data_IF_685221383003
#
_entry.id   IF_685221383003
#
_cell.length_a   1.000
_cell.length_b   1.000
_cell.length_c   1.000
_cell.angle_alpha   90.00
_cell.angle_beta   90.00
_cell.angle_gamma   90.00
#
_symmetry.space_group_name_H-M   'P 1'
#
loop_
_entity.id
_entity.type
_entity.pdbx_description
1 polymer ?
#
# COMPACT_ATOMS: atom_id res chain seq x y z
N UNK A 1 45.47 45.95 -36.28
CA UNK A 1 44.85 46.16 -35.23
C UNK A 1 44.90 44.40 -34.63
N UNK A 2 44.93 44.12 -33.32
CA UNK A 2 45.15 42.73 -32.58
C UNK A 2 43.42 42.77 -31.73
N UNK A 3 42.97 41.54 -32.41
CA UNK A 3 42.21 40.88 -31.93
C UNK A 3 41.94 40.77 -30.15
N UNK A 4 40.99 41.36 -30.18
CA UNK A 4 40.64 41.29 -27.90
C UNK A 4 40.06 39.91 -27.75
N UNK A 5 41.14 39.71 -26.21
CA UNK A 5 41.12 38.23 -25.49
C UNK A 5 39.53 37.96 -25.09
N UNK A 6 39.20 36.80 -25.47
CA UNK A 6 37.88 36.51 -24.99
C UNK A 6 37.92 36.57 -23.31
N UNK A 7 36.24 36.33 -22.72
CA UNK A 7 36.10 36.79 -21.71
C UNK A 7 36.72 35.37 -20.96
N UNK A 8 36.77 35.18 -19.81
CA UNK A 8 37.35 33.70 -18.77
C UNK A 8 36.03 33.08 -17.89
N UNK A 9 35.47 33.02 -18.66
CA UNK A 9 33.80 32.08 -18.15
C UNK A 9 32.97 31.29 -18.89
N UNK A 10 34.29 30.25 -19.30
CA UNK A 10 33.42 29.12 -19.95
C UNK A 10 32.77 28.61 -18.44
N UNK A 11 31.75 28.24 -18.68
CA UNK A 11 31.03 27.39 -18.28
C UNK A 11 31.32 26.08 -18.41
N UNK A 12 31.93 25.03 -17.24
CA UNK A 12 32.24 23.94 -17.44
C UNK A 12 31.17 23.13 -17.80
N UNK A 13 30.91 22.21 -19.16
CA UNK A 13 30.23 21.35 -19.59
C UNK A 13 29.58 20.21 -18.46
N UNK A 14 28.38 20.60 -17.71
CA UNK A 14 28.07 19.38 -16.87
C UNK A 14 27.64 18.17 -17.13
N UNK A 15 28.95 17.62 -17.66
CA UNK A 15 29.03 16.39 -17.62
C UNK A 15 28.71 15.51 -16.19
N UNK A 16 27.32 15.26 -16.40
CA UNK A 16 27.55 14.50 -14.81
C UNK A 16 25.76 14.21 -15.02
N UNK A 17 25.76 12.63 -15.17
CA UNK A 17 24.52 11.88 -15.22
C UNK A 17 24.80 11.04 -14.29
N UNK A 18 24.49 12.14 -12.69
CA UNK A 18 24.36 11.37 -11.83
C UNK A 18 22.78 10.94 -11.52
N UNK A 19 23.01 9.72 -11.69
CA UNK A 19 21.84 8.58 -11.99
C UNK A 19 21.05 8.64 -10.51
N UNK A 20 20.48 9.56 -10.13
CA UNK A 20 19.55 10.15 -9.06
C UNK A 20 18.75 8.55 -9.11
N UNK A 21 18.78 8.17 -7.65
CA UNK A 21 18.05 7.01 -7.42
C UNK A 21 16.66 7.07 -7.45
N UNK A 22 16.10 6.28 -8.60
CA UNK A 22 14.71 6.37 -8.91
C UNK A 22 13.94 5.00 -8.62
N UNK A 23 12.94 5.15 -8.60
CA UNK A 23 11.85 3.83 -7.99
C UNK A 23 10.60 4.19 -8.80
N UNK A 24 10.08 2.92 -9.34
CA UNK A 24 8.99 2.71 -10.49
C UNK A 24 7.89 2.80 -9.86
N UNK A 25 6.76 3.68 -10.68
CA UNK A 25 5.51 3.96 -9.07
C UNK A 25 4.39 3.43 -10.78
N UNK A 26 3.38 2.99 -9.75
CA UNK A 26 2.50 2.52 -10.85
C UNK A 26 1.39 4.14 -11.03
N UNK A 27 0.86 4.48 -12.51
CA UNK A 27 0.12 5.32 -12.40
C UNK A 27 -1.28 5.32 -12.45
N UNK A 28 -2.06 5.80 -11.51
CA UNK A 28 -3.45 5.33 -11.48
C UNK A 28 -4.45 5.46 -12.42
N UNK A 29 -3.91 6.63 -13.93
CA UNK A 29 -4.86 6.58 -14.55
C UNK A 29 -4.83 5.65 -15.17
N UNK A 30 -3.38 5.48 -15.81
CA UNK A 30 -3.38 4.66 -17.21
C UNK A 30 -2.63 2.93 -16.78
N UNK A 31 -2.24 2.99 -15.40
CA UNK A 31 -1.90 1.35 -14.83
C UNK A 31 -0.47 1.04 -15.19
N UNK A 32 -0.43 2.00 -16.25
CA UNK A 32 1.76 1.88 -16.47
C UNK A 32 2.50 2.14 -15.43
N UNK A 33 3.71 1.71 -15.18
CA UNK A 33 4.71 2.17 -14.54
C UNK A 33 5.98 3.08 -15.30
N UNK A 34 5.81 4.16 -14.38
CA UNK A 34 6.58 5.41 -14.82
C UNK A 34 7.74 5.21 -13.45
N UNK A 35 9.08 5.48 -14.13
CA UNK A 35 10.07 5.92 -13.56
C UNK A 35 10.34 7.28 -12.72
N UNK A 36 10.41 7.27 -10.94
CA UNK A 36 10.23 8.52 -10.99
C UNK A 36 11.81 8.90 -9.80
N UNK A 37 12.44 9.97 -10.15
CA UNK A 37 12.83 10.39 -8.64
C UNK A 37 12.81 9.67 -7.12
N UNK A 38 13.65 8.82 -6.32
CA UNK A 38 12.99 8.69 -4.98
C UNK A 38 12.79 9.87 -4.20
N UNK A 39 13.41 10.84 -4.39
CA UNK A 39 13.37 12.17 -3.61
C UNK A 39 11.64 13.03 -3.86
N UNK A 40 11.79 12.59 -5.17
CA UNK A 40 10.31 13.42 -5.78
C UNK A 40 8.82 13.01 -4.56
N UNK A 41 8.32 14.81 -4.60
CA UNK A 41 7.17 14.46 -3.66
C UNK A 41 5.73 14.40 -5.06
N UNK A 42 5.96 14.38 -6.05
CA UNK A 42 5.00 14.57 -7.21
C UNK A 42 5.87 14.10 -8.76
N UNK A 43 5.42 13.80 -9.68
CA UNK A 43 5.49 13.69 -10.77
C UNK A 43 4.39 13.61 -12.07
N UNK A 44 4.95 13.55 -13.16
CA UNK A 44 3.77 13.29 -14.12
C UNK A 44 3.73 11.92 -14.88
N UNK A 45 3.11 11.04 -15.21
CA UNK A 45 3.00 10.43 -16.03
C UNK A 45 3.84 10.16 -17.21
N UNK A 46 4.84 9.53 -17.31
CA UNK A 46 5.80 9.17 -18.77
C UNK A 46 4.68 9.00 -19.82
N UNK A 47 3.74 8.21 -19.61
CA UNK A 47 2.62 7.96 -20.64
C UNK A 47 1.45 8.36 -21.32
N UNK A 48 1.10 9.17 -19.88
CA UNK A 48 -0.51 9.71 -20.23
C UNK A 48 -0.31 11.17 -19.81
N UNK A 49 0.32 11.60 -19.48
CA UNK A 49 0.56 13.39 -18.63
C UNK A 49 0.11 13.19 -17.67
N UNK A 50 -0.54 12.22 -17.02
CA UNK A 50 -1.51 12.47 -15.67
C UNK A 50 -0.48 12.96 -14.39
N UNK A 51 -1.30 13.66 -13.21
CA UNK A 51 -0.56 13.78 -12.56
C UNK A 51 -0.56 12.97 -11.22
N UNK A 52 0.58 12.32 -10.68
CA UNK A 52 0.93 10.97 -9.84
C UNK A 52 1.35 12.46 -8.25
N UNK A 53 0.89 11.96 -7.50
CA UNK A 53 1.10 12.40 -5.91
C UNK A 53 2.18 11.05 -5.79
N UNK A 54 3.12 11.71 -4.52
CA UNK A 54 4.20 10.32 -4.32
C UNK A 54 4.47 10.66 -3.08
N UNK A 55 3.46 11.78 -2.28
CA UNK A 55 4.14 12.15 -0.87
C UNK A 55 3.59 11.02 -0.05
N UNK A 56 3.97 11.07 1.12
CA UNK A 56 3.45 9.98 2.41
C UNK A 56 2.39 11.17 3.05
N UNK A 57 0.92 10.44 2.99
CA UNK A 57 -0.39 11.01 3.76
C UNK A 57 -0.63 10.70 5.30
N UNK A 58 -0.62 11.48 6.23
CA UNK A 58 -1.40 11.32 7.64
C UNK A 58 -2.93 11.77 7.42
N UNK A 59 -3.22 10.92 7.69
CA UNK A 59 -5.20 11.02 7.77
C UNK A 59 -5.16 11.18 9.39
N UNK A 60 -6.31 11.84 9.90
CA UNK A 60 -6.49 12.40 11.13
C UNK A 60 -8.19 12.32 11.33
N UNK A 61 -8.24 12.13 12.61
CA UNK A 61 -9.77 12.57 12.94
C UNK A 61 -11.16 13.24 11.99
N UNK A 62 -10.21 14.41 11.76
CA UNK A 62 -10.77 15.71 11.08
C UNK A 62 -10.93 15.54 9.99
N UNK A 63 -10.12 14.28 8.81
CA UNK A 63 -10.59 14.19 7.49
C UNK A 63 -11.74 14.17 6.84
N UNK A 64 -11.90 15.19 6.25
CA UNK A 64 -13.06 14.84 5.49
C UNK A 64 -13.22 14.86 4.40
N UNK A 65 -12.25 13.93 3.68
CA UNK A 65 -11.77 13.41 2.34
C UNK A 65 -12.20 11.98 2.40
N UNK A 66 -13.01 11.79 1.06
CA UNK A 66 -13.64 10.43 0.97
C UNK A 66 -12.37 9.53 0.10
N UNK A 67 -11.87 10.23 -0.70
CA UNK A 67 -11.18 9.82 -1.33
C UNK A 67 -9.01 10.34 -1.63
N UNK A 68 -8.45 9.22 -1.17
CA UNK A 68 -6.78 9.53 -0.89
C UNK A 68 -6.07 8.91 -1.97
N UNK A 69 -5.60 9.20 -2.91
CA UNK A 69 -5.08 8.62 -3.82
C UNK A 69 -3.22 8.98 -3.50
N UNK A 70 -2.06 8.59 -3.51
CA UNK A 70 -0.92 9.09 -3.23
C UNK A 70 -0.22 6.89 -3.88
N UNK A 71 1.28 7.37 -4.74
CA UNK A 71 1.98 6.38 -4.49
C UNK A 71 2.86 6.48 -3.97
N UNK A 72 2.25 7.32 -2.34
CA UNK A 72 3.59 7.22 -0.83
C UNK A 72 2.83 6.41 -0.05
N UNK A 73 3.43 6.56 1.17
CA UNK A 73 2.72 5.79 2.25
C UNK A 73 1.52 6.52 3.00
N UNK A 74 -0.35 5.58 3.04
CA UNK A 74 -0.73 6.62 4.32
C UNK A 74 -1.02 5.98 5.35
N UNK A 75 -1.04 6.77 6.41
CA UNK A 75 -0.61 6.30 7.65
C UNK A 75 -2.31 6.90 8.23
N UNK A 76 -2.94 6.15 8.83
CA UNK A 76 -4.51 6.53 9.44
C UNK A 76 -4.00 5.81 10.94
N UNK A 77 -4.33 7.90 11.67
CA UNK A 77 -3.90 7.90 13.52
C UNK A 77 -4.44 6.99 14.00
N UNK A 78 -4.27 6.76 15.08
CA UNK A 78 -4.49 5.85 16.23
C UNK A 78 -5.99 6.15 16.74
N UNK A 79 -6.79 7.89 16.71
CA UNK A 79 -7.44 8.38 17.03
C UNK A 79 -8.67 8.67 15.91
N UNK A 80 -7.95 8.02 14.62
CA UNK A 80 -9.16 8.39 13.63
C UNK A 80 -9.70 7.33 14.07
N UNK A 81 -11.20 7.49 13.45
CA UNK A 81 -12.69 6.95 12.52
C UNK A 81 -13.09 7.27 11.68
N UNK A 82 -12.29 6.90 10.42
CA UNK A 82 -12.53 7.39 9.26
C UNK A 82 -13.82 6.44 7.97
N UNK A 83 -14.54 6.93 7.60
CA UNK A 83 -15.78 6.00 7.45
C UNK A 83 -15.99 6.41 5.68
N UNK A 84 -16.17 5.29 4.84
CA UNK A 84 -16.76 5.62 3.58
C UNK A 84 -15.21 5.88 2.86
N UNK A 85 -14.31 5.50 3.01
CA UNK A 85 -12.71 6.24 1.94
C UNK A 85 -12.67 5.21 1.48
N UNK A 86 -12.34 5.85 0.07
CA UNK A 86 -11.93 4.96 -0.90
C UNK A 86 -9.75 5.47 -1.24
N UNK A 87 -9.24 4.69 -0.30
CA UNK A 87 -7.67 4.75 -0.52
C UNK A 87 -7.51 3.74 -1.84
N UNK A 88 -6.11 4.66 -2.49
CA UNK A 88 -5.34 4.01 -3.38
C UNK A 88 -3.89 4.68 -2.94
N UNK A 89 -2.95 3.80 -2.65
CA UNK A 89 -1.67 4.15 -2.33
C UNK A 89 -0.49 3.02 -2.41
N UNK A 90 0.76 2.77 -2.16
CA UNK A 90 1.91 2.05 -2.25
C UNK A 90 1.79 1.14 -0.59
N UNK A 91 1.69 1.73 0.17
CA UNK A 91 1.74 1.54 1.77
C UNK A 91 0.59 2.10 2.84
N UNK A 92 -0.08 1.21 3.07
CA UNK A 92 -0.89 1.71 4.19
C UNK A 92 -0.72 1.46 5.85
N UNK A 93 -1.14 1.84 6.45
CA UNK A 93 -0.96 2.04 8.23
C UNK A 93 -1.90 2.26 9.07
N UNK A 94 -2.83 1.15 9.22
CA UNK A 94 -3.92 1.41 10.17
C UNK A 94 -3.54 1.49 11.29
N UNK A 95 -3.05 2.38 12.18
CA UNK A 95 -3.36 2.70 13.71
C UNK A 95 -4.46 3.02 14.36
N UNK A 96 -5.58 3.47 13.58
CA UNK A 96 -7.46 3.77 13.65
C UNK A 96 -7.94 2.89 12.93
N UNK A 97 -9.32 3.52 12.95
CA UNK A 97 -10.44 3.11 12.59
C UNK A 97 -10.76 3.46 10.95
N UNK A 98 -10.72 3.02 9.60
CA UNK A 98 -10.83 3.20 8.52
C UNK A 98 -11.40 2.23 7.66
N UNK A 99 -12.60 2.56 7.29
CA UNK A 99 -13.72 1.41 6.56
C UNK A 99 -14.05 2.29 5.27
N UNK A 100 -14.47 1.19 4.00
CA UNK A 100 -14.55 1.40 2.77
C UNK A 100 -13.13 0.61 1.79
N UNK A 101 -13.20 0.60 0.27
CA UNK A 101 -12.10 0.16 0.01
C UNK A 101 -10.90 0.80 -0.06
N UNK A 102 -10.40 -0.34 0.35
CA UNK A 102 -8.48 -0.15 0.52
C UNK A 102 -7.61 -0.95 -0.34
N UNK A 103 -7.16 0.37 -1.24
CA UNK A 103 -6.18 -0.62 -2.61
C UNK A 103 -4.62 0.21 -2.16
N UNK A 104 -4.15 -1.31 -2.12
CA UNK A 104 -2.54 -0.74 -2.10
C UNK A 104 -1.81 -1.88 -2.56
N UNK A 105 -1.11 -0.97 -3.43
CA UNK A 105 -0.21 -1.94 -4.22
C UNK A 105 1.08 -2.70 -3.53
N UNK A 106 1.37 -2.14 -2.33
CA UNK A 106 2.31 -2.62 -1.52
C UNK A 106 1.90 -3.67 -0.33
N UNK A 107 2.37 -2.90 0.88
CA UNK A 107 2.08 -3.43 2.20
C UNK A 107 1.09 -2.92 2.63
N UNK A 108 0.11 -3.60 3.16
CA UNK A 108 -0.89 -2.90 4.30
C UNK A 108 -0.12 -3.76 5.80
N UNK A 109 -0.64 -2.81 6.48
CA UNK A 109 -0.39 -3.25 8.04
C UNK A 109 -1.96 -2.61 9.08
N UNK A 110 -2.26 -3.54 9.59
CA UNK A 110 -3.17 -3.15 10.50
C UNK A 110 -2.93 -3.83 11.50
N UNK A 111 -3.16 -2.06 12.72
CA UNK A 111 -2.30 -2.47 14.02
C UNK A 111 -3.51 -1.93 14.75
N UNK A 112 -5.01 -1.78 14.85
CA UNK A 112 -5.86 -1.62 15.25
C UNK A 112 -6.88 -2.54 14.91
N UNK A 113 -8.34 -2.55 15.73
CA UNK A 113 -9.15 -3.48 15.44
C UNK A 113 -9.86 -2.82 14.36
N UNK A 114 -10.49 -3.15 13.48
CA UNK A 114 -11.08 -2.91 12.52
C UNK A 114 -12.34 -3.46 11.92
N UNK A 115 -13.24 -2.77 11.31
CA UNK A 115 -14.25 -3.04 10.72
C UNK A 115 -14.66 -2.58 9.17
N UNK A 116 -13.93 -3.31 8.23
CA UNK A 116 -13.99 -2.32 6.62
C UNK A 116 -14.95 -3.14 5.70
N UNK A 117 -16.01 -1.97 5.87
CA UNK A 117 -17.36 -2.39 5.41
C UNK A 117 -17.27 -2.55 3.50
N UNK A 118 -15.49 -2.30 2.87
CA UNK A 118 -15.45 -2.33 1.58
C UNK A 118 -14.48 -3.48 1.15
N UNK A 119 -13.84 -3.53 0.12
CA UNK A 119 -12.92 -4.62 -0.46
C UNK A 119 -11.46 -3.85 0.18
N UNK A 120 -10.77 -4.70 0.82
CA UNK A 120 -9.50 -4.37 0.98
C UNK A 120 -8.47 -5.07 -0.25
N UNK A 121 -7.38 -4.68 -0.57
CA UNK A 121 -6.83 -5.11 -1.69
C UNK A 121 -5.22 -4.54 -1.41
N UNK A 122 -4.16 -5.55 -1.47
CA UNK A 122 -2.75 -5.45 -1.23
C UNK A 122 -1.78 -6.01 -1.81
N UNK A 123 -0.69 -6.12 -1.91
CA UNK A 123 0.30 -7.37 -2.47
C UNK A 123 0.70 -8.26 -0.79
N UNK A 124 0.72 -7.63 0.33
CA UNK A 124 1.01 -8.01 1.28
C UNK A 124 -0.19 -7.25 2.81
N UNK A 125 -0.85 -8.30 3.22
CA UNK A 125 -1.75 -7.84 4.09
C UNK A 125 -0.83 -8.08 5.55
N UNK A 126 -0.31 -7.79 6.34
CA UNK A 126 0.06 -8.02 8.03
C UNK A 126 -1.31 -7.39 9.16
N UNK A 127 -1.71 -8.06 9.99
CA UNK A 127 -2.49 -8.04 10.71
C UNK A 127 -1.63 -8.64 12.11
N UNK A 128 -1.31 -7.23 12.96
CA UNK A 128 -0.87 -7.57 13.70
C UNK A 128 -1.36 -8.32 15.04
N UNK A 129 -0.57 -8.47 16.02
CA UNK A 129 -0.98 -9.07 17.65
C UNK A 129 -1.98 -8.57 18.28
N UNK A 130 -2.80 -9.27 18.95
CA UNK A 130 -4.03 -8.38 19.53
C UNK A 130 -5.28 -7.52 18.63
N UNK A 131 -4.74 -7.62 17.82
CA UNK A 131 -5.74 -6.81 16.71
C UNK A 131 -6.92 -7.54 15.82
N UNK A 132 -8.43 -7.30 16.14
CA UNK A 132 -9.46 -8.01 15.32
C UNK A 132 -9.86 -7.72 14.32
N UNK A 133 -9.99 -8.04 13.09
CA UNK A 133 -10.12 -7.28 11.67
C UNK A 133 -11.34 -8.13 11.34
N UNK A 134 -12.41 -7.60 10.64
CA UNK A 134 -13.84 -7.86 10.26
C UNK A 134 -14.13 -7.14 9.05
N UNK A 135 -13.71 -7.76 7.61
CA UNK A 135 -13.87 -7.49 6.26
C UNK A 135 -15.54 -8.18 6.05
N UNK A 136 -16.33 -7.25 5.75
CA UNK A 136 -17.35 -7.99 4.76
C UNK A 136 -17.00 -7.81 3.46
N UNK A 137 -16.20 -6.91 2.43
CA UNK A 137 -16.18 -7.08 1.08
C UNK A 137 -15.04 -7.30 0.37
N UNK A 138 -14.08 -8.45 1.65
CA UNK A 138 -13.21 -9.49 1.14
C UNK A 138 -12.20 -8.97 0.80
N UNK A 139 -11.27 -9.91 1.05
CA UNK A 139 -9.50 -9.72 1.40
C UNK A 139 -8.81 -10.17 -0.33
N UNK A 140 -8.04 -9.62 -0.65
CA UNK A 140 -7.51 -9.85 -2.12
C UNK A 140 -5.93 -9.66 -2.10
N UNK A 141 -5.46 -10.52 -1.67
CA UNK A 141 -3.71 -10.00 -1.61
C UNK A 141 -3.02 -11.10 -2.22
N UNK A 142 -1.56 -11.15 -2.35
CA UNK A 142 -0.52 -11.52 -2.75
C UNK A 142 -0.07 -12.55 -1.61
N UNK A 143 0.01 -12.30 -0.31
CA UNK A 143 0.67 -12.69 0.59
C UNK A 143 -0.18 -12.34 2.14
N UNK A 144 -0.30 -12.99 2.90
CA UNK A 144 -0.90 -12.70 4.19
C UNK A 144 -0.05 -13.10 5.48
N UNK A 145 0.19 -12.37 6.38
CA UNK A 145 1.10 -12.65 7.56
C UNK A 145 -0.42 -12.56 8.58
N UNK A 146 -0.69 -12.79 9.46
CA UNK A 146 -2.07 -13.15 10.40
C UNK A 146 -1.65 -13.58 11.87
N UNK A 147 -1.43 -12.70 12.27
CA UNK A 147 -0.70 -12.53 14.01
C UNK A 147 -1.90 -12.26 14.51
N UNK A 148 -2.92 -11.57 14.43
CA UNK A 148 -4.55 -11.10 15.09
C UNK A 148 -5.65 -12.18 14.91
N UNK A 149 -6.57 -11.59 14.95
CA UNK A 149 -7.75 -12.19 14.53
C UNK A 149 -7.92 -11.42 13.07
N UNK A 150 -8.25 -11.96 11.98
CA UNK A 150 -8.76 -11.83 11.02
C UNK A 150 -10.25 -12.26 10.52
N UNK A 151 -11.19 -12.10 10.24
CA UNK A 151 -12.50 -12.40 9.71
C UNK A 151 -13.28 -12.14 8.36
N UNK A 152 -13.47 -12.80 7.82
CA UNK A 152 -14.08 -12.39 6.11
C UNK A 152 -13.83 -13.78 5.31
N UNK A 153 -13.63 -13.31 3.78
CA UNK A 153 -13.04 -13.88 3.02
C UNK A 153 -11.83 -13.66 2.59
N UNK A 154 -11.10 -14.70 2.25
CA UNK A 154 -9.54 -14.03 1.89
C UNK A 154 -9.33 -14.96 0.56
N UNK A 155 -8.80 -13.91 -0.75
CA UNK A 155 -8.29 -14.49 -1.38
C UNK A 155 -6.79 -14.44 -1.84
N UNK A 156 -5.90 -15.18 -1.61
CA UNK A 156 -4.29 -14.93 -2.05
C UNK A 156 -4.03 -15.59 -3.10
N UNK A 157 -2.90 -14.79 -3.94
CA UNK A 157 -2.38 -15.61 -5.00
C UNK A 157 -1.34 -15.87 -4.86
N UNK A 158 -0.66 -15.94 -3.43
CA UNK A 158 0.38 -16.65 -2.89
C UNK A 158 0.26 -17.70 -1.57
N UNK A 159 1.05 -16.90 -0.33
CA UNK A 159 0.77 -17.72 0.51
C UNK A 159 0.53 -16.70 1.87
N UNK A 160 -1.15 -17.67 2.44
CA UNK A 160 -1.05 -17.27 4.18
C UNK A 160 -0.84 -17.52 4.79
N UNK A 161 -0.03 -17.17 6.00
CA UNK A 161 0.57 -17.54 7.34
C UNK A 161 0.19 -17.43 8.29
N UNK A 162 -0.94 -18.26 9.22
CA UNK A 162 -2.00 -17.83 10.10
C UNK A 162 -0.83 -18.11 11.82
N UNK A 163 0.13 -17.27 12.10
CA UNK A 163 0.99 -17.11 13.06
C UNK A 163 0.67 -18.03 14.28
N UNK A 164 1.31 -18.34 14.98
CA UNK A 164 1.18 -18.85 16.62
C UNK A 164 -0.36 -17.67 17.12
N UNK A 165 -0.92 -18.47 18.24
CA UNK A 165 -2.19 -17.67 18.57
C UNK A 165 -2.98 -17.25 17.76
N UNK A 166 -2.97 -17.08 16.67
CA UNK A 166 -3.36 -16.17 15.42
C UNK A 166 -5.30 -16.93 14.97
N UNK A 167 -6.16 -16.43 14.91
CA UNK A 167 -7.46 -16.95 14.09
C UNK A 167 -7.81 -16.49 13.12
N UNK A 168 -8.06 -17.39 12.52
CA UNK A 168 -8.63 -16.85 10.79
C UNK A 168 -10.33 -17.47 10.85
N UNK A 169 -11.26 -16.65 10.77
CA UNK A 169 -12.43 -17.24 10.75
C UNK A 169 -13.43 -16.83 9.43
N UNK A 170 -13.74 -17.45 8.28
CA UNK A 170 -14.16 -17.07 7.23
C UNK A 170 -13.25 -18.31 6.36
N UNK A 171 -13.75 -17.72 4.84
CA UNK A 171 -13.34 -18.87 3.65
C UNK A 171 -11.68 -18.14 3.18
N UNK A 172 -10.84 -19.60 3.07
CA UNK A 172 -8.85 -18.72 2.46
C UNK A 172 -9.69 -19.74 1.13
N UNK A 173 -9.00 -18.99 0.02
CA UNK A 173 -8.83 -19.29 -1.27
C UNK A 173 -7.34 -18.64 -1.59
N UNK A 174 -6.43 -19.88 -1.37
CA UNK A 174 -5.01 -19.57 -1.42
C UNK A 174 -4.30 -20.52 -2.45
N UNK A 175 -2.82 -20.17 -2.59
CA UNK A 175 -2.04 -21.43 -3.12
C UNK A 175 -1.17 -21.90 -2.10
N UNK A 176 -1.04 -21.49 -1.01
CA UNK A 176 -0.44 -22.52 0.34
C UNK A 176 -1.03 -21.49 1.50
N UNK A 177 -0.80 -22.57 2.09
CA UNK A 177 -1.79 -22.33 3.60
C UNK A 177 -0.68 -22.61 4.65
N UNK A 178 0.17 -22.14 5.44
CA UNK A 178 0.84 -22.66 6.91
C UNK A 178 0.23 -21.54 7.85
N UNK A 179 0.47 -22.89 8.97
CA UNK A 179 -0.25 -22.84 9.82
C UNK A 179 0.38 -22.98 11.09
N UNK A 180 0.97 -22.13 11.98
CA UNK A 180 1.78 -22.55 12.88
C UNK A 180 1.26 -22.94 14.06
N UNK A 181 2.30 -23.83 14.97
CA UNK A 181 1.81 -23.97 16.19
C UNK A 181 0.73 -23.04 17.31
N UNK A 182 -0.55 -23.38 17.54
CA UNK A 182 -1.48 -22.79 18.50
C UNK A 182 -2.41 -21.80 17.33
N UNK A 183 -2.44 -21.76 15.91
CA UNK A 183 -2.64 -20.66 15.15
C UNK A 183 -4.06 -21.66 14.85
N UNK A 184 -5.09 -20.83 14.42
CA UNK A 184 -6.75 -21.18 14.06
C UNK A 184 -7.44 -20.83 12.77
N UNK A 185 -7.31 -22.31 11.74
CA UNK A 185 -8.72 -21.72 11.24
C UNK A 185 -9.77 -22.32 11.33
N UNK A 186 -10.82 -21.62 10.93
CA UNK A 186 -12.51 -21.86 11.01
C UNK A 186 -12.95 -21.25 9.82
N UNK A 187 -13.41 -22.25 8.96
CA UNK A 187 -13.70 -21.91 7.42
C UNK A 187 -13.77 -23.00 6.58
N UNK A 188 -13.86 -22.82 5.19
CA UNK A 188 -13.32 -23.47 4.31
C UNK A 188 -12.05 -23.03 4.08
N UNK A 189 -11.44 -24.56 3.16
CA UNK A 189 -10.25 -23.96 2.27
C UNK A 189 -10.39 -24.15 1.04
N UNK A 190 -9.89 -23.90 -0.26
CA UNK A 190 -9.73 -23.68 -1.40
C UNK A 190 -8.53 -23.35 -1.95
N UNK A 191 -8.33 -24.18 -2.40
CA UNK A 191 -6.88 -24.25 -3.31
C UNK A 191 -6.83 -23.64 -4.74
N UNK A 192 -5.76 -22.62 -4.99
CA UNK A 192 -5.74 -21.83 -5.98
C UNK A 192 -4.56 -23.15 -7.03
N UNK A 193 -5.38 -22.85 -7.91
CA UNK A 193 -3.89 -23.84 -8.68
C UNK A 193 -2.60 -23.39 -9.41
#
# INVERSE_FOLDING_TARGET
RQPSPAPPWTLPAATGSSHAPSRNVECFACRRRTAVPVTAVSARCSHCSAYIKLDDITLHSRTHRTKVQTCGCVTVQANADLKGLHIECRDLILNGKASGDLLCSGVCKIKADQHISGTLRARRLTVEKKTAVLVTGGVHVENAWIQGTLEGALTAEGTVTIHRHAKFLGDITARRLVIEEGGIHQGSLTRLS
#
